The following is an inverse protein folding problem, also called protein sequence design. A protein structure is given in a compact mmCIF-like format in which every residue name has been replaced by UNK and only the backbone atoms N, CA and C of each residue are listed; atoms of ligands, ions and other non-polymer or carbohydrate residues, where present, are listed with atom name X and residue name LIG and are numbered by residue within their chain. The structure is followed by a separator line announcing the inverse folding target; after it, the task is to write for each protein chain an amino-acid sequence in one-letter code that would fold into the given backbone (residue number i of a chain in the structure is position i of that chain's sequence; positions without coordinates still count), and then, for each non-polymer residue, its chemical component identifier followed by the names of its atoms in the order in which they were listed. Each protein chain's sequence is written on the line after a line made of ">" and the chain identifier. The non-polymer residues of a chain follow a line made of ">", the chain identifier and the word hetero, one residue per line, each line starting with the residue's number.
data_IF_267056202794
#
_entry.id   IF_267056202794
#
_cell.length_a   1.000
_cell.length_b   1.000
_cell.length_c   1.000
_cell.angle_alpha   90.00
_cell.angle_beta   90.00
_cell.angle_gamma   90.00
#
_symmetry.space_group_name_H-M   'P 1'
#
loop_
_entity.id
_entity.type
_entity.pdbx_description
1 polymer ?
#
# COMPACT_ATOMS: atom_id res chain seq x y z
N UNK A 1 -24.11 8.17 -8.17
CA UNK A 1 -22.64 9.26 -7.35
C UNK A 1 -22.82 9.33 -6.22
N UNK A 2 -23.27 9.72 -5.62
CA UNK A 2 -24.07 9.26 -3.89
C UNK A 2 -23.22 8.13 -3.32
N UNK A 3 -24.02 6.97 -4.45
CA UNK A 3 -23.68 4.69 -3.79
C UNK A 3 -22.35 5.07 -4.15
N UNK A 4 -21.57 5.44 -5.59
CA UNK A 4 -20.47 5.52 -5.71
C UNK A 4 -19.21 6.40 -4.18
N UNK A 5 -19.53 7.69 -4.24
CA UNK A 5 -18.51 8.03 -3.10
C UNK A 5 -18.70 7.45 -1.65
N UNK A 6 -19.64 6.87 -1.59
CA UNK A 6 -19.80 6.36 -0.56
C UNK A 6 -18.82 4.80 -0.84
N UNK A 7 -19.15 4.13 -1.55
CA UNK A 7 -18.41 2.74 -1.78
C UNK A 7 -16.96 2.77 -1.64
N UNK A 8 -16.67 3.81 -3.33
CA UNK A 8 -15.30 4.41 -3.17
C UNK A 8 -14.38 4.70 -1.23
N UNK A 9 -15.40 5.74 -0.50
CA UNK A 9 -14.64 5.45 1.10
C UNK A 9 -14.68 4.23 1.34
N UNK A 10 -15.75 3.72 1.50
CA UNK A 10 -16.05 1.98 2.38
C UNK A 10 -14.97 1.64 1.60
N UNK A 11 -14.36 1.25 0.25
CA UNK A 11 -13.54 0.33 -0.23
C UNK A 11 -11.97 0.89 0.46
N UNK A 12 -11.96 2.41 -0.18
CA UNK A 12 -10.62 2.73 0.26
C UNK A 12 -10.08 2.46 1.80
N UNK A 13 -11.35 3.32 2.79
CA UNK A 13 -10.92 2.78 4.22
C UNK A 13 -10.81 1.39 4.86
N UNK A 14 -11.44 0.29 4.18
CA UNK A 14 -11.33 -1.10 4.44
C UNK A 14 -9.74 -1.68 3.91
N UNK A 15 -9.94 -0.95 2.44
CA UNK A 15 -8.63 -1.68 2.61
C UNK A 15 -7.35 -0.88 2.76
N UNK A 16 -7.03 -0.22 3.37
CA UNK A 16 -6.36 0.72 4.21
C UNK A 16 -5.70 0.49 5.64
N UNK A 17 -6.78 -0.32 6.39
CA UNK A 17 -6.65 -0.69 7.70
C UNK A 17 -5.74 -1.30 8.10
N UNK A 18 -4.89 -2.63 7.25
CA UNK A 18 -3.95 -3.04 7.59
C UNK A 18 -2.73 -2.47 7.16
N UNK A 19 -2.78 -1.07 6.60
CA UNK A 19 -1.54 -0.32 6.52
C UNK A 19 -1.29 0.43 7.69
N UNK A 20 -1.82 1.02 8.41
CA UNK A 20 -1.39 1.68 9.36
C UNK A 20 -0.75 0.72 10.56
N UNK A 21 -1.50 -0.44 10.38
CA UNK A 21 -0.40 -1.19 11.31
C UNK A 21 1.06 -1.72 11.04
N UNK A 22 1.26 -1.46 9.31
CA UNK A 22 2.19 -1.69 9.32
C UNK A 22 3.16 -0.68 9.39
N UNK A 23 2.26 1.03 9.38
CA UNK A 23 2.87 2.08 9.83
C UNK A 23 3.36 2.06 10.82
N UNK A 24 2.71 1.79 11.89
CA UNK A 24 2.91 1.74 13.17
C UNK A 24 3.77 0.69 13.70
N UNK A 25 4.12 -0.26 13.26
CA UNK A 25 5.36 -1.43 12.87
C UNK A 25 6.81 -0.56 12.47
N UNK A 26 6.90 0.25 11.50
CA UNK A 26 7.64 0.70 11.27
C UNK A 26 8.23 2.56 11.84
N UNK A 27 7.36 2.86 12.00
CA UNK A 27 7.31 4.34 12.73
C UNK A 27 8.39 3.83 14.15
N UNK A 28 7.85 2.82 14.73
CA UNK A 28 7.79 2.31 16.19
C UNK A 28 9.48 1.50 15.95
N UNK A 29 9.69 0.61 14.87
CA UNK A 29 11.27 0.35 14.79
C UNK A 29 11.91 1.85 14.59
N UNK A 30 11.84 2.66 13.84
CA UNK A 30 12.58 4.19 13.75
C UNK A 30 12.98 4.73 15.16
N UNK A 31 11.87 4.64 15.93
CA UNK A 31 11.74 5.56 17.06
C UNK A 31 12.59 4.61 17.93
N UNK A 32 12.28 3.15 18.30
CA UNK A 32 13.03 2.43 19.57
C UNK A 32 14.24 2.60 18.82
N UNK A 33 14.63 2.41 17.96
CA UNK A 33 16.35 2.49 17.30
C UNK A 33 17.08 3.68 17.94
N UNK A 34 16.69 5.21 18.32
CA UNK A 34 16.27 6.53 18.78
C UNK A 34 17.01 5.97 20.29
N UNK A 35 16.11 5.57 20.68
CA UNK A 35 15.67 4.95 22.57
C UNK A 35 17.21 4.93 22.85
N UNK A 36 18.27 3.77 22.17
CA UNK A 36 19.19 3.27 22.36
C UNK A 36 20.49 3.77 21.73
N UNK A 37 20.55 5.32 21.12
CA UNK A 37 21.33 6.09 20.91
C UNK A 37 21.15 7.24 21.27
N UNK A 38 21.69 7.65 22.62
CA UNK A 38 21.21 9.17 22.82
C UNK A 38 22.69 10.24 22.70
N UNK A 39 22.16 11.31 21.92
CA UNK A 39 22.70 12.46 21.44
C UNK A 39 21.48 13.11 20.37
N UNK A 40 22.02 14.50 20.87
CA UNK A 40 21.15 15.73 19.55
C UNK A 40 21.47 15.39 18.15
N UNK A 41 22.12 14.81 17.98
CA UNK A 41 22.70 14.50 16.07
C UNK A 41 21.32 13.03 15.73
N UNK A 42 21.25 12.22 17.15
CA UNK A 42 20.12 11.14 16.81
C UNK A 42 18.83 12.35 16.64
N UNK A 43 18.27 13.04 16.73
CA UNK A 43 16.99 13.09 16.42
C UNK A 43 16.80 13.89 15.15
N UNK A 44 17.64 14.42 14.46
CA UNK A 44 17.71 15.03 13.24
C UNK A 44 17.11 13.76 12.27
N UNK A 45 18.00 12.55 12.51
CA UNK A 45 18.41 11.33 11.65
C UNK A 45 17.12 10.67 11.63
N UNK A 46 16.80 10.86 13.15
CA UNK A 46 14.85 10.06 13.06
C UNK A 46 14.09 10.52 12.30
N UNK A 47 13.95 12.18 12.33
CA UNK A 47 12.77 12.79 11.00
C UNK A 47 13.08 12.50 9.73
N UNK A 48 14.31 11.91 9.09
CA UNK A 48 14.62 11.77 7.72
C UNK A 48 14.21 10.43 7.65
N UNK A 49 14.65 9.39 8.77
CA UNK A 49 13.47 8.06 8.58
C UNK A 49 12.28 8.01 8.78
N UNK A 50 11.76 8.64 9.28
CA UNK A 50 10.47 9.05 9.49
C UNK A 50 9.63 9.48 8.24
N UNK A 51 10.21 10.46 7.32
CA UNK A 51 10.03 11.29 5.97
C UNK A 51 10.25 10.02 5.13
N UNK A 52 11.22 8.99 5.21
CA UNK A 52 11.48 7.86 4.04
C UNK A 52 10.69 7.28 4.31
N UNK A 53 9.56 6.50 5.71
CA UNK A 53 8.29 6.17 5.43
C UNK A 53 7.36 6.36 4.50
N UNK A 54 7.04 8.05 5.15
CA UNK A 54 6.14 8.58 4.37
C UNK A 54 6.24 8.46 3.01
N UNK A 55 7.25 8.96 2.23
CA UNK A 55 8.08 9.15 0.77
C UNK A 55 7.36 7.38 0.38
N UNK A 56 8.01 6.31 1.00
CA UNK A 56 7.62 5.08 0.77
C UNK A 56 6.77 4.69 0.05
N UNK A 57 5.77 5.06 1.79
CA UNK A 57 4.19 4.63 1.33
C UNK A 57 3.56 5.44 0.43
N UNK A 58 3.63 6.65 0.26
CA UNK A 58 3.25 7.37 -1.46
C UNK A 58 3.57 7.20 -2.41
N UNK A 59 4.71 6.11 -2.48
CA UNK A 59 5.14 5.93 -3.80
C UNK A 59 4.84 4.48 -3.86
N UNK A 60 4.84 3.38 -2.65
CA UNK A 60 4.61 2.18 -3.05
C UNK A 60 2.59 2.60 -2.96
N UNK A 61 1.86 3.03 -2.93
CA UNK A 61 0.81 3.49 -2.64
C UNK A 61 0.12 3.73 -4.20
N UNK A 62 0.97 4.74 -4.58
CA UNK A 62 0.54 5.26 -6.26
C UNK A 62 0.84 4.12 -6.84
N UNK A 63 2.15 3.18 -6.86
CA UNK A 63 1.94 2.03 -7.06
C UNK A 63 0.53 1.26 -7.87
N UNK A 64 0.16 1.12 -6.46
CA UNK A 64 -1.20 0.13 -6.39
C UNK A 64 -2.12 0.65 -7.11
N UNK A 65 -2.59 1.97 -6.97
CA UNK A 65 -3.30 2.49 -8.09
C UNK A 65 -3.02 2.39 -9.26
N UNK A 66 -1.69 2.67 -9.59
CA UNK A 66 -1.48 2.56 -11.15
C UNK A 66 -1.47 1.43 -11.86
N UNK A 67 -1.34 0.12 -10.99
CA UNK A 67 -1.12 -1.36 -11.07
C UNK A 67 -2.85 -1.56 -11.62
N UNK A 68 -3.68 -1.12 -10.36
CA UNK A 68 -4.92 -1.23 -10.10
C UNK A 68 -5.72 -0.47 -11.28
N UNK A 69 -5.35 0.77 -12.04
CA UNK A 69 -5.89 1.30 -13.27
C UNK A 69 -5.52 0.50 -14.77
N UNK A 70 -4.81 0.02 -14.46
CA UNK A 70 -3.66 -0.84 -15.88
C UNK A 70 -4.28 -2.33 -15.93
N UNK A 71 -4.68 -2.94 -14.56
CA UNK A 71 -5.32 -4.11 -14.57
C UNK A 71 -6.81 -3.85 -14.89
N UNK A 72 -7.23 -2.88 -14.69
CA UNK A 72 -9.37 -2.79 -14.89
C UNK A 72 -9.11 -2.66 -15.98
N UNK A 73 -8.00 -2.43 -17.45
CA UNK A 73 -8.42 -2.83 -18.89
C UNK A 73 -8.36 -3.99 -19.38
N UNK A 74 -7.90 -5.14 -18.36
CA UNK A 74 -8.00 -6.58 -18.18
C UNK A 74 -9.58 -6.61 -18.65
N UNK A 75 -10.91 -5.57 -18.20
CA UNK A 75 -12.48 -5.62 -18.37
C UNK A 75 -12.25 -5.89 -20.24
N UNK A 76 -11.83 -5.17 -21.00
CA UNK A 76 -11.80 -5.38 -22.65
C UNK A 76 -11.60 -7.02 -22.88
N UNK A 77 -11.33 -7.79 -22.41
CA UNK A 77 -10.60 -9.17 -22.63
C UNK A 77 -11.52 -10.11 -21.94
N UNK A 78 -11.71 -9.90 -20.47
CA UNK A 78 -11.84 -10.38 -19.42
C UNK A 78 -13.20 -9.99 -18.68
N UNK A 79 -14.86 -10.80 -18.35
CA UNK A 79 -15.65 -10.63 -17.87
C UNK A 79 -15.58 -10.34 -16.65
N UNK A 80 -16.57 -8.67 -15.84
CA UNK A 80 -15.88 -8.37 -15.12
C UNK A 80 -16.52 -9.51 -13.63
N UNK A 81 -17.28 -10.76 -13.77
CA UNK A 81 -17.25 -11.47 -13.16
C UNK A 81 -16.36 -12.37 -12.86
N UNK A 82 -15.47 -12.72 -13.50
CA UNK A 82 -14.03 -13.12 -13.59
C UNK A 82 -13.09 -12.43 -12.74
N UNK A 83 -13.03 -11.03 -12.98
CA UNK A 83 -11.98 -10.49 -12.11
C UNK A 83 -12.18 -10.63 -10.83
N UNK A 84 -13.92 -10.58 -10.20
CA UNK A 84 -14.25 -10.77 -8.57
C UNK A 84 -13.23 -11.96 -8.24
N UNK A 85 -12.48 -12.93 -9.12
CA UNK A 85 -11.92 -13.92 -8.66
C UNK A 85 -10.43 -13.19 -8.06
N UNK A 86 -9.96 -12.30 -7.97
CA UNK A 86 -9.05 -11.26 -7.43
C UNK A 86 -8.87 -11.75 -6.05
N UNK A 87 -10.19 -12.13 -5.57
CA UNK A 87 -10.57 -11.99 -3.61
C UNK A 87 -9.35 -13.33 -3.60
N UNK A 88 -8.77 -14.05 -4.80
CA UNK A 88 -8.06 -15.05 -4.11
C UNK A 88 -6.75 -14.95 -3.96
N UNK A 89 -6.15 -13.38 -4.92
CA UNK A 89 -4.69 -13.14 -4.65
C UNK A 89 -4.22 -12.62 -2.99
N UNK A 90 -5.28 -11.90 -2.20
CA UNK A 90 -4.69 -12.23 -0.65
C UNK A 90 -4.63 -13.73 -0.05
N UNK A 91 -5.17 -14.54 -0.78
CA UNK A 91 -5.38 -15.34 0.07
C UNK A 91 -4.00 -16.39 -0.37
N UNK A 92 -3.92 -16.02 -1.51
CA UNK A 92 -2.71 -17.06 -1.72
C UNK A 92 -1.94 -16.43 -1.14
N UNK A 93 -1.59 -14.94 -1.08
CA UNK A 93 -0.29 -14.22 -0.44
C UNK A 93 -0.29 -14.41 0.56
N UNK A 94 -1.50 -14.57 1.91
CA UNK A 94 -1.03 -14.77 2.80
C UNK A 94 -0.85 -15.84 3.36
N UNK A 95 -1.27 -17.13 2.38
CA UNK A 95 -1.02 -18.36 2.58
C UNK A 95 0.82 -18.57 2.04
N UNK A 96 1.45 -17.98 1.33
CA UNK A 96 2.56 -18.29 0.76
C UNK A 96 2.97 -17.36 2.03
N UNK A 97 3.12 -16.61 2.13
CA UNK A 97 3.85 -15.68 3.51
C UNK A 97 3.67 -16.55 4.35
N UNK A 98 2.75 -17.06 5.43
CA UNK A 98 2.96 -17.75 6.25
C UNK A 98 4.00 -19.21 6.03
N UNK A 99 4.45 -19.87 4.75
CA UNK A 99 4.76 -20.63 4.46
C UNK A 99 6.01 -19.69 4.57
N UNK A 100 6.62 -19.02 3.78
CA UNK A 100 7.72 -18.30 3.55
C UNK A 100 8.60 -17.61 4.98
N UNK A 101 7.53 -17.65 5.93
CA UNK A 101 8.23 -17.12 7.03
C UNK A 101 9.50 -18.07 7.80
N UNK A 102 9.54 -19.34 7.27
CA UNK A 102 10.35 -20.51 8.23
C UNK A 102 11.60 -20.32 7.15
N UNK A 103 11.99 -19.17 5.96
CA UNK A 103 13.23 -19.33 4.73
C UNK A 103 13.80 -18.08 5.11
N UNK A 104 13.45 -17.36 5.99
CA UNK A 104 13.88 -15.56 6.42
C UNK A 104 15.38 -15.79 6.69
N UNK A 105 16.01 -15.58 5.59
CA UNK A 105 17.59 -15.37 5.89
C UNK A 105 17.39 -13.56 5.91
N UNK A 106 18.61 -13.12 6.43
CA UNK A 106 18.51 -11.88 6.71
C UNK A 106 19.69 -11.47 5.94
N UNK A 107 18.84 -10.55 4.89
CA UNK A 107 19.72 -9.96 3.81
C UNK A 107 20.01 -8.28 4.13
N UNK A 108 21.40 -8.26 3.71
CA UNK A 108 21.94 -6.46 4.90
C UNK A 108 21.05 -5.77 4.30
N UNK A 109 20.92 -4.58 5.59
CA UNK A 109 20.38 -3.39 5.60
C UNK A 109 21.41 -2.19 4.21
N UNK A 110 20.68 -2.11 3.41
CA UNK A 110 21.23 -1.05 2.27
C UNK A 110 21.10 0.14 3.15
N UNK A 111 21.91 0.84 3.84
CA UNK A 111 21.82 1.99 4.55
C UNK A 111 22.08 3.19 3.45
N UNK A 112 20.93 3.34 2.14
CA UNK A 112 20.98 4.57 1.37
C UNK A 112 19.85 4.83 1.42
N UNK A 113 19.55 6.31 1.20
CA UNK A 113 17.94 6.70 1.25
C UNK A 113 17.13 6.06 0.39
N UNK A 114 17.67 6.17 -1.26
CA UNK A 114 16.77 4.97 -1.79
C UNK A 114 16.96 3.89 -1.51
N UNK A 115 17.18 2.97 -0.62
CA UNK A 115 17.25 1.66 -0.27
C UNK A 115 16.07 2.10 0.88
N UNK A 116 15.91 2.97 1.72
CA UNK A 116 14.37 3.22 3.03
C UNK A 116 13.29 3.31 2.08
N UNK A 117 13.63 4.12 1.26
CA UNK A 117 11.90 4.35 0.29
C UNK A 117 11.68 3.14 -0.37
N UNK A 118 12.86 2.69 -0.99
CA UNK A 118 12.27 1.17 -1.55
C UNK A 118 11.62 0.30 -0.82
N UNK A 119 12.42 0.31 0.01
CA UNK A 119 11.99 -0.75 0.99
C UNK A 119 10.65 -0.46 1.63
N UNK A 120 10.36 0.80 2.22
CA UNK A 120 8.90 0.58 2.37
C UNK A 120 8.06 0.63 1.21
N UNK A 121 7.98 1.10 0.28
CA UNK A 121 7.23 0.79 -1.11
C UNK A 121 7.20 -0.37 -1.29
N UNK A 122 8.61 -1.67 -1.18
CA UNK A 122 8.15 -2.73 -1.23
C UNK A 122 7.39 -3.60 -0.17
N UNK A 123 7.45 -3.14 0.92
CA UNK A 123 6.47 -3.46 2.04
C UNK A 123 5.19 -3.16 1.17
N UNK A 124 5.00 -2.18 1.05
CA UNK A 124 3.41 -1.95 0.85
C UNK A 124 3.12 -2.67 -0.59
N UNK A 125 3.13 -2.22 -1.72
CA UNK A 125 2.80 -3.30 -2.34
C UNK A 125 2.84 -4.42 -2.01
N UNK A 126 3.37 -5.36 -1.11
CA UNK A 126 3.24 -6.99 -0.63
C UNK A 126 2.21 -6.70 0.18
N UNK A 127 1.86 -5.98 0.93
CA UNK A 127 1.02 -5.67 1.15
C UNK A 127 -0.53 -5.40 0.74
N UNK A 128 -0.62 -4.75 -0.18
CA UNK A 128 -2.03 -4.28 -1.09
C UNK A 128 -2.20 -5.10 -1.83
N UNK A 129 -2.13 -6.62 -1.67
CA UNK A 129 -2.73 -6.93 -2.70
C UNK A 129 -4.67 -7.49 -2.67
N UNK A 130 -5.14 -6.85 -1.00
CA UNK A 130 -6.24 -6.89 -0.85
C UNK A 130 -6.71 -5.06 -1.54
N UNK A 131 -5.81 -4.19 -1.17
CA UNK A 131 -6.25 -3.16 -2.46
C UNK A 131 -6.51 -3.44 -3.96
N UNK A 132 -5.63 -3.80 -4.62
CA UNK A 132 -5.44 -4.14 -5.85
C UNK A 132 -6.51 -5.37 -6.05
N UNK A 133 -6.92 -6.62 -5.41
CA UNK A 133 -8.15 -7.15 -5.61
C UNK A 133 -9.23 -6.30 -5.86
N UNK A 134 -9.82 -5.57 -5.25
CA UNK A 134 -11.22 -4.66 -4.79
C UNK A 134 -10.77 -3.55 -6.01
N UNK A 135 -9.92 -2.76 -6.10
CA UNK A 135 -9.61 -1.54 -6.98
C UNK A 135 -9.90 -1.98 -8.46
N UNK A 136 -9.09 -3.16 -8.96
CA UNK A 136 -9.18 -3.51 -10.29
C UNK A 136 -10.74 -3.78 -10.58
N UNK A 137 -11.40 -4.64 -9.49
CA UNK A 137 -13.23 -4.94 -10.11
C UNK A 137 -13.90 -3.31 -10.46
N UNK A 138 -13.47 -2.48 -9.25
CA UNK A 138 -14.26 -1.48 -8.93
C UNK A 138 -14.22 -0.43 -10.13
N UNK A 139 -12.95 -0.17 -10.76
CA UNK A 139 -12.27 0.71 -11.54
C UNK A 139 -12.57 -0.06 -12.82
N UNK A 140 -12.98 -1.06 -12.96
CA UNK A 140 -13.30 -1.84 -14.36
C UNK A 140 -14.97 -1.97 -14.63
N UNK A 141 -15.52 -1.76 -13.72
CA UNK A 141 -17.06 -1.53 -13.56
C UNK A 141 -17.41 -0.30 -13.54
N UNK A 142 -17.01 1.18 -13.72
CA UNK A 142 -17.20 2.39 -13.69
C UNK A 142 -16.79 2.76 -15.00
N UNK A 143 -16.97 3.99 -15.11
CA UNK A 143 -17.10 4.76 -16.44
C UNK A 143 -15.89 6.21 -16.17
N UNK A 144 -15.31 6.65 -16.89
CA UNK A 144 -14.46 7.56 -16.84
C UNK A 144 -14.82 8.55 -15.65
N UNK A 145 -15.85 9.36 -15.70
CA UNK A 145 -16.37 10.43 -14.98
C UNK A 145 -16.29 10.01 -13.41
N UNK A 146 -16.34 9.00 -13.58
CA UNK A 146 -16.97 7.79 -12.06
C UNK A 146 -15.28 8.10 -11.26
N UNK A 147 -14.35 7.33 -12.09
CA UNK A 147 -12.87 6.74 -11.67
C UNK A 147 -12.18 7.63 -11.65
N UNK A 148 -12.27 8.97 -11.55
CA UNK A 148 -12.13 10.42 -11.61
C UNK A 148 -12.45 10.70 -10.34
N UNK A 149 -14.02 10.87 -9.38
CA UNK A 149 -14.21 10.98 -8.38
C UNK A 149 -13.72 10.04 -7.70
N UNK A 150 -13.44 8.45 -7.68
CA UNK A 150 -13.11 7.71 -7.16
C UNK A 150 -11.47 8.34 -6.35
N UNK A 151 -10.50 8.44 -7.73
CA UNK A 151 -9.40 9.05 -7.64
C UNK A 151 -9.48 10.18 -6.68
N UNK A 152 -9.70 10.81 -6.65
CA UNK A 152 -9.99 12.23 -5.33
C UNK A 152 -10.64 11.50 -4.46
N UNK A 153 -11.23 10.16 -3.90
CA UNK A 153 -11.44 10.31 -2.83
C UNK A 153 -10.20 9.60 -2.17
N UNK A 154 -9.39 9.03 -3.15
CA UNK A 154 -8.11 8.20 -2.72
C UNK A 154 -6.77 9.40 -2.74
N UNK A 155 -7.26 10.28 -3.51
CA UNK A 155 -6.33 11.19 -3.10
C UNK A 155 -6.83 11.90 -1.72
N UNK A 156 -7.64 12.05 -1.48
CA UNK A 156 -8.27 12.97 -0.14
C UNK A 156 -7.46 12.45 1.35
N UNK A 157 -6.88 11.38 1.23
CA UNK A 157 -6.16 10.88 1.92
C UNK A 157 -4.32 11.58 1.99
N UNK A 158 -4.14 11.84 1.23
CA UNK A 158 -2.72 12.19 1.09
C UNK A 158 -2.59 14.01 1.95
N UNK A 159 -3.90 14.39 2.19
CA UNK A 159 -3.92 16.33 3.02
C UNK A 159 -4.00 15.39 4.09
N UNK A 160 -3.31 14.97 5.50
CA UNK A 160 -3.64 14.89 6.36
C UNK A 160 -2.41 14.37 7.22
#
# INVERSE_FOLDING_TARGET
>A
MVTTIISSFIAFTSTNIDDIFILLVLFSQVRTGVIKKEGSTVRGRTKMKELYIVIGQYFGFSLIIFLSIIGSLSSFFIPVSWIGLLGFVPIYMGVKGILSLRSYKRNEVIDNVSGSIFKVASITLANGADNISIYIPMFASQNLKTNIVTLVIFSGYYDY
#
